data_IF_414531497576
#
_entry.id   IF_414531497576
#
_cell.length_a   1.000
_cell.length_b   1.000
_cell.length_c   1.000
_cell.angle_alpha   90.00
_cell.angle_beta   90.00
_cell.angle_gamma   90.00
#
_symmetry.space_group_name_H-M   'P 1'
#
loop_
_entity.id
_entity.type
_entity.pdbx_description
1 polymer ?
#
# COMPACT_ATOMS: atom_id res chain seq x y z
N UNK A 1 -26.72 9.18 -3.87
CA UNK A 1 -26.16 7.85 -3.84
C UNK A 1 -24.86 8.33 -2.71
N UNK A 2 -24.40 7.22 -2.18
CA UNK A 2 -23.50 7.17 -1.26
C UNK A 2 -22.32 6.91 -1.70
N UNK A 3 -21.36 8.03 -1.40
CA UNK A 3 -20.21 8.14 -2.14
C UNK A 3 -19.50 6.91 -1.90
N UNK A 4 -18.85 6.56 -2.94
CA UNK A 4 -18.55 4.70 -3.12
C UNK A 4 -16.63 5.16 -2.16
N UNK A 5 -16.97 4.64 -0.82
CA UNK A 5 -15.87 4.48 -0.10
C UNK A 5 -15.27 3.52 -1.16
N UNK A 6 -14.10 4.49 -0.61
CA UNK A 6 -12.56 3.90 -2.02
C UNK A 6 -12.60 2.63 -1.44
N UNK A 7 -12.83 1.71 -2.34
CA UNK A 7 -12.61 0.10 -2.37
C UNK A 7 -10.94 -0.13 -2.43
N UNK A 8 -10.38 -0.37 -1.20
CA UNK A 8 -9.25 -0.28 -0.72
C UNK A 8 -8.96 -1.66 -1.21
N UNK A 9 -8.77 -1.43 -2.76
CA UNK A 9 -8.46 -2.31 -3.69
C UNK A 9 -8.01 -4.02 -3.43
N UNK A 10 -9.05 -4.84 -2.73
CA UNK A 10 -8.30 -6.16 -1.52
C UNK A 10 -7.15 -6.76 -2.73
N UNK A 11 -6.02 -6.64 -2.39
CA UNK A 11 -4.63 -6.73 -2.69
C UNK A 11 -4.50 -8.20 -3.71
N UNK A 12 -4.44 -7.64 -5.47
CA UNK A 12 -4.18 -8.77 -5.82
C UNK A 12 -5.88 -9.60 -6.08
N UNK A 13 -6.49 -9.40 -7.30
CA UNK A 13 -7.36 -10.26 -8.01
C UNK A 13 -6.11 -10.94 -8.69
N UNK A 14 -6.71 -12.01 -8.41
CA UNK A 14 -5.96 -12.96 -9.71
C UNK A 14 -5.70 -12.60 -11.39
N UNK A 15 -5.14 -12.86 -12.17
CA UNK A 15 -5.07 -12.31 -13.45
C UNK A 15 -6.35 -12.93 -14.35
N UNK A 16 -6.55 -12.21 -15.22
CA UNK A 16 -7.85 -13.08 -15.78
C UNK A 16 -7.90 -13.90 -16.53
N UNK A 17 -6.72 -14.14 -17.11
CA UNK A 17 -5.87 -15.54 -17.38
C UNK A 17 -5.41 -16.55 -16.92
N UNK A 18 -5.84 -16.54 -15.79
CA UNK A 18 -6.05 -17.86 -14.43
C UNK A 18 -7.39 -18.19 -13.84
N UNK A 19 -8.47 -17.63 -14.49
CA UNK A 19 -9.65 -17.69 -14.28
C UNK A 19 -10.69 -18.22 -14.94
N UNK A 20 -11.52 -19.22 -14.53
CA UNK A 20 -12.80 -19.84 -15.11
C UNK A 20 -13.61 -18.74 -15.77
N UNK A 21 -14.20 -19.64 -16.32
CA UNK A 21 -15.47 -18.76 -16.90
C UNK A 21 -16.47 -18.56 -16.01
N UNK A 22 -16.53 -19.01 -14.95
CA UNK A 22 -17.69 -19.02 -13.74
C UNK A 22 -17.20 -17.62 -13.05
N UNK A 23 -16.12 -18.06 -12.52
CA UNK A 23 -15.16 -16.69 -11.90
C UNK A 23 -15.21 -15.25 -12.68
N UNK A 24 -15.02 -15.07 -13.93
CA UNK A 24 -15.02 -13.99 -14.95
C UNK A 24 -16.14 -13.62 -14.82
N UNK A 25 -17.38 -14.24 -15.17
CA UNK A 25 -18.50 -14.07 -15.06
C UNK A 25 -19.08 -13.00 -13.99
N UNK A 26 -18.83 -13.81 -12.66
CA UNK A 26 -18.60 -13.29 -11.18
C UNK A 26 -20.06 -14.40 -10.73
N UNK A 27 -20.03 -15.17 -11.27
CA UNK A 27 -20.89 -16.54 -10.64
C UNK A 27 -19.91 -16.93 -9.78
N UNK A 28 -18.69 -17.75 -9.39
CA UNK A 28 -18.21 -18.07 -8.59
C UNK A 28 -16.63 -17.14 -7.53
N UNK A 29 -16.78 -17.24 -6.71
CA UNK A 29 -15.54 -16.93 -6.04
C UNK A 29 -14.07 -16.91 -6.19
N UNK A 30 -13.79 -15.69 -7.31
CA UNK A 30 -12.78 -15.58 -7.69
C UNK A 30 -11.18 -15.93 -7.33
N UNK A 31 -11.58 -16.34 -5.80
CA UNK A 31 -10.10 -17.15 -4.98
C UNK A 31 -10.32 -18.74 -4.99
N UNK A 32 -11.55 -19.18 -4.23
CA UNK A 32 -11.99 -20.25 -3.45
C UNK A 32 -13.02 -21.25 -5.23
N UNK A 33 -12.58 -20.54 -6.00
CA UNK A 33 -13.76 -21.69 -6.58
C UNK A 33 -14.97 -21.98 -6.47
N UNK A 34 -15.68 -21.16 -5.25
CA UNK A 34 -17.11 -21.79 -4.50
C UNK A 34 -18.14 -21.04 -5.94
N UNK A 35 -19.07 -21.48 -6.67
CA UNK A 35 -20.01 -21.29 -7.02
C UNK A 35 -21.49 -20.52 -6.52
N UNK A 36 -21.77 -19.79 -6.53
CA UNK A 36 -22.77 -18.73 -5.93
C UNK A 36 -23.95 -18.95 -6.11
N UNK A 37 -25.21 -18.37 -5.72
CA UNK A 37 -26.39 -18.62 -5.64
C UNK A 37 -26.60 -17.24 -6.71
N UNK A 38 -27.98 -16.89 -7.45
CA UNK A 38 -28.57 -15.73 -7.41
C UNK A 38 -28.24 -15.03 -6.43
N UNK A 39 -28.09 -13.72 -6.94
CA UNK A 39 -27.78 -12.64 -5.27
C UNK A 39 -26.57 -12.89 -4.26
N UNK A 40 -25.69 -13.73 -4.72
CA UNK A 40 -24.49 -14.16 -3.75
C UNK A 40 -23.55 -13.43 -4.02
N UNK A 41 -22.21 -13.18 -3.73
CA UNK A 41 -21.19 -13.07 -3.80
C UNK A 41 -20.97 -10.97 -3.43
N UNK A 42 -19.68 -11.04 -3.24
CA UNK A 42 -19.63 -9.55 -2.81
C UNK A 42 -18.72 -9.13 -4.10
N UNK A 43 -19.35 -8.08 -5.22
CA UNK A 43 -18.49 -7.59 -6.16
C UNK A 43 -17.80 -6.65 -5.53
N UNK A 44 -16.70 -7.25 -6.36
CA UNK A 44 -14.95 -6.31 -6.14
C UNK A 44 -14.93 -5.61 -7.30
N UNK A 45 -16.14 -5.02 -7.75
CA UNK A 45 -15.33 -3.67 -8.70
C UNK A 45 -14.39 -3.65 -10.23
N UNK A 46 -14.77 -3.42 -10.72
CA UNK A 46 -13.48 -3.89 -11.81
C UNK A 46 -13.45 -2.55 -13.41
N UNK A 47 -12.61 -2.09 -13.64
CA UNK A 47 -12.68 -1.37 -15.01
C UNK A 47 -13.09 -1.68 -16.38
N UNK A 48 -13.37 -3.59 -16.51
CA UNK A 48 -13.46 -4.08 -17.77
C UNK A 48 -14.78 -4.74 -17.64
N UNK A 49 -14.94 -6.00 -18.74
CA UNK A 49 -16.27 -6.27 -19.05
C UNK A 49 -16.18 -6.99 -17.40
N UNK A 50 -14.86 -7.83 -16.71
CA UNK A 50 -15.41 -8.64 -15.94
C UNK A 50 -15.87 -8.17 -14.88
N UNK A 51 -16.52 -9.02 -14.07
CA UNK A 51 -16.95 -9.02 -13.13
C UNK A 51 -16.35 -9.33 -11.85
N UNK A 52 -15.55 -9.25 -11.28
CA UNK A 52 -14.78 -9.92 -10.28
C UNK A 52 -15.73 -10.34 -8.88
N UNK A 53 -16.46 -11.41 -8.11
CA UNK A 53 -17.34 -11.32 -6.74
C UNK A 53 -16.31 -12.71 -6.48
N UNK A 54 -16.42 -11.79 -4.87
CA UNK A 54 -15.87 -12.63 -4.04
C UNK A 54 -16.52 -13.41 -2.96
N UNK A 55 -16.44 -14.41 -2.29
CA UNK A 55 -17.71 -15.13 -1.08
C UNK A 55 -16.88 -14.39 0.09
N UNK A 56 -17.82 -14.10 0.88
CA UNK A 56 -17.33 -13.86 2.48
C UNK A 56 -16.25 -13.70 2.93
N UNK A 57 -16.03 -15.30 3.46
CA UNK A 57 -15.17 -15.85 4.02
C UNK A 57 -13.36 -15.52 3.22
N UNK A 58 -13.52 -15.36 2.06
CA UNK A 58 -11.92 -15.25 1.37
C UNK A 58 -12.17 -13.35 1.25
N UNK A 59 -13.23 -12.52 1.30
CA UNK A 59 -13.12 -11.37 1.26
C UNK A 59 -12.72 -10.57 2.67
N UNK A 60 -13.01 -11.69 3.86
CA UNK A 60 -12.81 -11.66 5.28
C UNK A 60 -11.66 -11.55 5.44
N UNK A 61 -10.94 -12.81 5.00
CA UNK A 61 -9.56 -13.56 5.11
C UNK A 61 -8.39 -12.66 4.64
N UNK A 62 -8.85 -11.70 3.17
CA UNK A 62 -7.76 -10.83 2.96
C UNK A 62 -8.01 -9.07 2.90
N UNK A 63 -9.45 -8.94 4.00
CA UNK A 63 -9.30 -7.80 4.46
C UNK A 63 -8.01 -8.09 6.11
N UNK A 64 -8.64 -9.14 6.43
CA UNK A 64 -7.10 -9.31 7.91
C UNK A 64 -5.64 -9.22 7.36
N UNK A 65 -5.52 -10.23 5.95
CA UNK A 65 -4.32 -9.83 5.69
C UNK A 65 -3.95 -8.64 5.29
N UNK A 66 -4.54 -7.66 4.80
CA UNK A 66 -4.12 -6.22 4.43
C UNK A 66 -4.21 -5.74 5.48
N UNK A 67 -5.13 -5.38 6.48
CA UNK A 67 -4.81 -4.96 8.14
C UNK A 67 -3.73 -5.36 8.98
N UNK A 68 -3.24 -6.80 9.38
CA UNK A 68 -1.83 -7.07 9.32
C UNK A 68 -0.78 -6.20 8.50
N UNK A 69 -0.78 -6.35 7.49
CA UNK A 69 0.10 -5.99 6.59
C UNK A 69 0.57 -4.71 6.98
N UNK A 70 -0.80 -3.35 7.03
CA UNK A 70 -0.38 -2.02 7.54
C UNK A 70 -0.12 -1.94 8.49
N UNK A 71 -0.56 -2.59 9.52
CA UNK A 71 -0.24 -2.61 10.92
C UNK A 71 1.69 -2.95 11.46
N UNK A 72 1.79 -3.78 10.11
CA UNK A 72 3.43 -4.00 10.44
C UNK A 72 4.24 -3.07 9.61
N UNK A 73 3.48 -2.38 8.99
CA UNK A 73 4.17 -1.26 7.64
C UNK A 73 4.35 -0.41 8.40
N UNK A 74 3.03 0.48 9.38
CA UNK A 74 3.32 1.22 10.13
C UNK A 74 4.50 1.65 11.13
N UNK A 75 4.87 0.12 12.01
CA UNK A 75 5.61 0.04 12.81
C UNK A 75 6.69 0.13 12.32
N UNK A 76 6.97 -0.13 10.78
CA UNK A 76 8.11 -0.38 10.05
C UNK A 76 8.79 0.68 9.70
N UNK A 77 7.98 1.65 9.74
CA UNK A 77 8.19 2.98 9.27
C UNK A 77 8.36 4.26 9.80
N UNK A 78 7.87 3.93 11.44
CA UNK A 78 7.89 4.67 12.63
C UNK A 78 8.55 4.38 13.72
N UNK A 79 9.19 2.93 13.96
CA UNK A 79 10.01 2.78 14.69
C UNK A 79 11.53 2.57 14.63
N UNK A 80 12.46 3.89 15.39
CA UNK A 80 13.69 4.06 14.99
C UNK A 80 14.58 3.01 14.94
N UNK A 81 14.22 1.86 15.64
CA UNK A 81 15.62 0.75 15.50
C UNK A 81 14.97 -0.30 13.81
N UNK A 82 13.83 -0.57 13.18
CA UNK A 82 13.74 -1.16 12.31
C UNK A 82 14.61 -0.45 10.93
N UNK A 83 14.76 0.48 11.04
CA UNK A 83 15.77 0.58 9.50
C UNK A 83 17.03 -0.01 9.53
N UNK A 84 17.40 -0.49 10.79
CA UNK A 84 18.84 -1.49 10.73
C UNK A 84 18.51 -2.78 11.09
N UNK A 85 17.31 -3.34 10.65
CA UNK A 85 16.92 -4.63 10.88
C UNK A 85 15.94 -4.52 11.93
N UNK A 86 14.77 -5.70 11.70
CA UNK A 86 13.28 -5.75 12.57
C UNK A 86 13.49 -6.25 13.69
N UNK A 87 13.27 -4.89 14.78
CA UNK A 87 13.03 -5.27 15.97
C UNK A 87 11.85 -6.46 16.47
N UNK A 88 11.64 -6.54 17.76
CA UNK A 88 11.14 -7.84 18.13
C UNK A 88 9.92 -7.49 17.72
N UNK A 89 9.07 -6.52 18.13
CA UNK A 89 7.77 -6.01 18.13
C UNK A 89 7.56 -6.13 16.15
N UNK A 90 8.71 -5.52 15.76
CA UNK A 90 8.20 -5.91 13.89
C UNK A 90 8.11 -6.86 13.44
N UNK A 91 8.96 -8.11 14.14
CA UNK A 91 9.15 -9.33 13.69
C UNK A 91 8.13 -9.71 14.12
N UNK A 92 7.68 -9.79 15.65
CA UNK A 92 6.01 -10.45 15.88
C UNK A 92 5.08 -10.31 14.73
N UNK A 93 5.00 -8.69 14.66
CA UNK A 93 3.92 -8.38 13.52
C UNK A 93 4.52 -8.62 12.14
N UNK A 94 4.97 -8.90 11.43
CA UNK A 94 5.83 -9.58 10.52
C UNK A 94 5.54 -11.19 10.45
N UNK A 95 5.44 -11.42 12.02
CA UNK A 95 5.34 -13.13 11.62
C UNK A 95 3.47 -13.39 11.50
N UNK A 96 2.66 -12.58 12.33
CA UNK A 96 1.07 -12.68 12.23
C UNK A 96 0.64 -12.35 11.24
N UNK A 97 1.58 -11.46 10.34
CA UNK A 97 0.70 -11.31 8.91
C UNK A 97 0.72 -12.47 8.24
N UNK A 98 2.34 -12.87 7.99
CA UNK A 98 2.74 -14.34 7.39
C UNK A 98 1.71 -15.33 7.22
N UNK A 99 1.02 -15.47 8.76
CA UNK A 99 0.49 -16.36 9.20
C UNK A 99 -1.39 -16.62 8.73
N UNK A 100 -1.60 -14.95 8.58
CA UNK A 100 -2.85 -14.62 7.92
C UNK A 100 -2.93 -14.69 6.33
N UNK A 101 -2.02 -13.98 6.06
CA UNK A 101 -1.25 -14.31 4.49
C UNK A 101 -1.68 -15.81 4.20
N UNK A 102 -0.94 -16.33 4.70
CA UNK A 102 -1.09 -18.22 4.56
C UNK A 102 -2.81 -18.53 4.55
N UNK A 103 -3.24 -18.24 5.82
CA UNK A 103 -4.48 -18.69 5.68
C UNK A 103 -5.29 -17.96 4.78
N UNK A 104 -5.10 -17.13 4.06
CA UNK A 104 -5.80 -15.81 2.79
C UNK A 104 -5.66 -16.58 1.69
N UNK A 105 -4.59 -17.99 1.65
CA UNK A 105 -4.41 -18.24 0.35
C UNK A 105 -3.62 -17.60 -0.79
N UNK A 106 -2.59 -16.60 -0.08
CA UNK A 106 -2.15 -15.92 -0.99
C UNK A 106 -1.12 -16.64 -1.76
N UNK A 107 -0.71 -16.41 -3.18
CA UNK A 107 0.38 -16.57 -3.65
C UNK A 107 1.81 -16.53 -3.37
N UNK A 108 2.78 -17.00 -3.60
CA UNK A 108 4.51 -17.21 -2.84
C UNK A 108 5.07 -16.09 -2.75
N UNK A 109 5.29 -15.37 -2.03
CA UNK A 109 6.05 -13.87 -1.87
C UNK A 109 7.12 -13.93 -3.25
N UNK A 110 6.90 -12.62 -3.69
CA UNK A 110 8.12 -11.92 -4.68
C UNK A 110 8.85 -10.74 -3.85
N UNK A 111 9.92 -10.66 -3.70
CA UNK A 111 10.78 -9.52 -3.75
C UNK A 111 10.26 -8.50 -4.68
N UNK A 112 9.38 -7.23 -4.97
CA UNK A 112 9.19 -6.10 -5.10
C UNK A 112 10.60 -5.92 -6.10
N UNK A 113 11.60 -5.47 -5.71
CA UNK A 113 12.92 -5.01 -6.23
C UNK A 113 13.81 -5.90 -7.38
N UNK A 114 13.84 -7.56 -6.44
CA UNK A 114 14.33 -8.33 -7.41
C UNK A 114 13.64 -9.11 -8.83
N UNK A 115 12.47 -9.34 -8.23
CA UNK A 115 11.16 -10.60 -8.47
C UNK A 115 11.73 -11.82 -8.07
N UNK A 116 12.93 -11.97 -7.35
CA UNK A 116 13.18 -13.60 -6.84
C UNK A 116 12.00 -13.73 -6.08
N UNK A 117 11.57 -15.76 -5.78
CA UNK A 117 10.98 -15.33 -4.74
C UNK A 117 11.34 -15.28 -3.36
N UNK A 118 10.75 -14.94 -2.40
CA UNK A 118 11.08 -14.48 -0.70
C UNK A 118 10.91 -16.29 -0.13
N UNK A 119 11.92 -17.35 0.30
CA UNK A 119 11.49 -18.64 1.02
C UNK A 119 10.99 -18.14 2.24
N UNK A 120 9.88 -19.35 2.84
CA UNK A 120 9.80 -19.25 4.18
C UNK A 120 11.11 -19.19 4.94
N UNK A 121 10.93 -18.40 5.89
CA UNK A 121 11.55 -18.30 6.90
C UNK A 121 12.81 -17.06 6.55
N UNK A 122 12.93 -16.79 5.44
CA UNK A 122 14.22 -15.43 4.82
C UNK A 122 13.30 -14.06 5.63
N UNK A 123 14.64 -13.11 6.35
CA UNK A 123 14.29 -12.08 6.54
C UNK A 123 13.63 -11.34 5.65
N UNK A 124 12.22 -10.59 5.44
CA UNK A 124 11.54 -10.16 4.44
C UNK A 124 10.88 -8.45 5.22
N UNK A 125 10.77 -7.56 4.70
CA UNK A 125 10.12 -6.37 5.24
C UNK A 125 9.22 -6.16 4.33
N UNK A 126 7.61 -4.96 4.63
CA UNK A 126 6.95 -4.74 4.08
C UNK A 126 7.63 -3.40 3.31
N UNK A 127 6.98 -3.33 1.91
CA UNK A 127 6.81 -2.37 1.06
C UNK A 127 5.89 -1.64 0.29
N UNK A 128 5.94 -0.15 0.70
CA UNK A 128 4.71 0.51 -0.13
C UNK A 128 5.55 1.38 -1.10
N UNK A 129 4.80 1.61 -2.24
CA UNK A 129 5.51 2.50 -3.41
C UNK A 129 3.80 3.06 -3.94
N UNK A 130 3.95 3.87 -4.42
CA UNK A 130 3.29 4.41 -5.32
C UNK A 130 3.53 4.58 -6.83
N UNK A 131 2.37 3.90 -7.32
CA UNK A 131 2.68 3.54 -9.06
C UNK A 131 0.91 3.65 -9.87
N UNK A 132 1.60 4.89 -10.39
CA UNK A 132 0.26 5.61 -10.76
C UNK A 132 -1.02 4.57 -11.59
N UNK A 133 -2.18 4.36 -11.52
CA UNK A 133 -3.31 4.95 -10.53
C UNK A 133 -3.41 4.59 -9.30
N UNK A 134 -2.58 3.76 -8.60
CA UNK A 134 -3.30 3.30 -7.21
C UNK A 134 -1.92 2.52 -6.31
N UNK A 135 -1.85 2.81 -5.04
CA UNK A 135 -0.73 2.57 -4.38
C UNK A 135 -0.83 1.50 -4.28
N UNK A 136 0.61 0.96 -4.31
CA UNK A 136 0.96 -0.73 -5.08
C UNK A 136 1.51 -0.70 -2.93
N UNK A 137 1.36 -2.33 -2.73
CA UNK A 137 1.92 -3.01 -1.49
C UNK A 137 2.95 -4.04 -1.51
N UNK A 138 3.80 -4.56 -1.07
CA UNK A 138 4.94 -5.81 -1.53
C UNK A 138 5.79 -5.83 -0.61
N UNK A 139 6.61 -7.03 -0.77
CA UNK A 139 7.42 -7.78 0.07
C UNK A 139 9.01 -6.93 -0.78
N UNK A 140 9.81 -6.53 0.28
CA UNK A 140 11.37 -6.66 0.12
C UNK A 140 12.12 -7.85 0.72
N UNK A 141 13.45 -8.51 0.18
CA UNK A 141 14.14 -8.86 1.51
C UNK A 141 14.67 -7.63 2.47
N UNK A 142 14.97 -8.10 3.69
CA UNK A 142 15.14 -7.30 4.91
C UNK A 142 16.32 -7.20 4.82
N UNK A 143 17.56 -7.76 4.08
CA UNK A 143 18.80 -7.66 3.55
C UNK A 143 19.11 -8.81 2.29
N UNK A 144 20.43 -7.65 1.56
CA UNK A 144 20.64 -8.37 0.95
C UNK A 144 19.91 -8.81 -0.78
N UNK A 145 19.10 -7.87 -1.21
CA UNK A 145 18.49 -7.85 -1.98
C UNK A 145 19.39 -8.01 -3.09
N UNK A 146 19.53 -9.04 -4.17
CA UNK A 146 20.45 -8.91 -5.44
C UNK A 146 19.80 -7.97 -6.49
N UNK A 147 19.05 -7.63 -6.45
CA UNK A 147 18.23 -6.79 -7.51
C UNK A 147 18.85 -5.33 -7.24
N UNK A 148 18.91 -4.56 -7.98
CA UNK A 148 19.37 -3.24 -8.40
C UNK A 148 18.85 -2.50 -7.14
N UNK A 149 19.65 -1.95 -6.13
CA UNK A 149 19.12 -0.62 -5.01
C UNK A 149 18.29 -0.10 -6.08
N UNK A 150 16.56 -0.42 -5.83
CA UNK A 150 16.31 0.65 -6.47
C UNK A 150 15.92 1.62 -5.77
N UNK A 151 16.07 2.79 -6.72
CA UNK A 151 16.52 3.96 -6.36
C UNK A 151 15.08 4.32 -5.43
N UNK A 152 15.56 4.12 -4.21
CA UNK A 152 14.38 5.19 -3.44
C UNK A 152 14.18 6.49 -4.28
N UNK A 153 13.03 6.49 -4.98
CA UNK A 153 12.49 7.78 -4.90
C UNK A 153 11.85 9.19 -3.97
N UNK A 154 13.13 9.39 -3.47
CA UNK A 154 13.05 10.44 -2.79
C UNK A 154 11.69 11.00 -2.79
N UNK A 155 11.11 10.78 -1.78
CA UNK A 155 9.41 11.69 -1.72
C UNK A 155 10.38 13.38 -1.80
N UNK A 156 10.63 14.42 -3.10
CA UNK A 156 10.88 15.05 -3.26
C UNK A 156 10.03 15.77 -3.37
N UNK A 157 9.07 16.25 -2.86
CA UNK A 157 8.35 17.43 -3.38
C UNK A 157 7.88 18.31 -2.24
N UNK A 158 8.85 18.59 -1.34
CA UNK A 158 8.53 19.78 0.24
C UNK A 158 8.21 21.10 -0.62
N UNK A 159 6.82 21.71 -0.24
CA UNK A 159 6.99 22.94 -1.00
C UNK A 159 7.90 23.79 -1.26
N UNK A 160 8.63 24.77 -1.63
CA UNK A 160 9.29 25.88 -1.84
C UNK A 160 9.06 26.99 -1.03
N UNK A 161 9.32 26.76 0.22
CA UNK A 161 9.09 27.99 0.84
C UNK A 161 9.97 29.01 0.31
N UNK A 162 9.47 29.83 -0.38
CA UNK A 162 9.92 31.40 -1.27
C UNK A 162 10.07 32.16 0.27
N UNK A 163 11.01 32.01 0.69
CA UNK A 163 11.61 33.37 1.97
C UNK A 163 13.05 33.59 1.17
N UNK A 164 13.01 34.83 0.36
CA UNK A 164 13.99 35.67 0.64
C UNK A 164 13.52 36.74 0.98
N UNK A 165 13.98 37.77 1.44
CA UNK A 165 15.09 38.45 2.26
C UNK A 165 15.71 38.58 1.15
N UNK A 166 15.51 40.36 0.99
CA UNK A 166 15.77 41.37 2.15
C UNK A 166 17.12 42.63 1.46
N UNK A 167 16.60 43.11 0.39
CA UNK A 167 17.92 44.26 -0.01
C UNK A 167 17.94 45.48 0.61
N UNK A 168 18.57 46.22 1.44
CA UNK A 168 18.54 47.64 2.31
C UNK A 168 18.93 48.83 1.56
N UNK A 169 18.53 49.90 1.69
CA UNK A 169 19.06 51.04 1.45
C UNK A 169 18.15 51.76 0.59
N UNK A 170 17.32 53.06 0.87
CA UNK A 170 18.09 54.05 1.75
C UNK A 170 17.43 55.16 1.24
N UNK A 171 17.40 56.36 1.81
CA UNK A 171 17.09 57.93 2.00
C UNK A 171 15.23 58.31 2.83
N UNK A 172 15.50 58.96 3.69
CA UNK A 172 14.58 60.17 4.04
C UNK A 172 14.37 61.79 3.48
N UNK A 173 14.08 62.39 3.47
CA UNK A 173 13.60 62.71 4.78
C UNK A 173 12.01 63.65 4.16
N UNK A 174 10.99 63.75 5.16
CA UNK A 174 9.78 65.23 5.19
C UNK A 174 8.55 64.81 5.19
N UNK A 175 8.31 65.33 6.52
CA UNK A 175 8.00 66.70 7.24
C UNK A 175 6.35 66.83 7.37
N UNK A 176 6.68 67.43 8.28
CA UNK A 176 5.31 67.86 9.46
C UNK A 176 3.52 67.27 9.46
N UNK A 177 3.50 67.46 10.48
CA UNK A 177 3.14 68.28 11.53
C UNK A 177 1.87 68.81 11.98
N UNK A 178 1.92 69.51 13.26
CA UNK A 178 0.62 69.50 14.06
C UNK A 178 -0.19 68.77 14.80
N UNK A 179 -0.15 68.92 16.19
CA UNK A 179 -0.66 69.94 17.19
C UNK A 179 -2.06 69.82 17.08
N UNK A 180 -2.91 69.42 17.83
CA UNK A 180 -3.31 69.72 19.61
C UNK A 180 -4.63 68.94 19.41
N UNK A 181 -5.08 69.12 20.65
CA UNK A 181 -5.56 69.49 22.27
C UNK A 181 -6.08 68.23 22.42
#
# INVERSE_FOLDING_TARGET
MPDPKPVVLLAALPRPDTLDTAQLSGSACVWCAYAFHPGEGIDLGSPGPFRPHGCLDCCEARTNSLTTYLAWYDHTVTCPRCPYGPCVEGRTLGMDHLAVREQAGHPAIRCAACQAPITPGRPLRPHYWREEPWPMFGYLHARDCPGPRLRTTRGGSAPSAGRSGGGRGGGAPGGGGRRSR
#
